data_IF_307312270292
#
_entry.id   IF_307312270292
#
_cell.length_a   1.000
_cell.length_b   1.000
_cell.length_c   1.000
_cell.angle_alpha   90.00
_cell.angle_beta   90.00
_cell.angle_gamma   90.00
#
_symmetry.space_group_name_H-M   'P 1'
#
loop_
_entity.id
_entity.type
_entity.pdbx_description
1 polymer ?
#
# COMPACT_ATOMS: atom_id res chain seq x y z
N UNK A 1 -54.09 -40.35 34.56
CA UNK A 1 -52.66 -39.90 34.50
C UNK A 1 -51.75 -40.52 33.97
N UNK A 2 -50.89 -39.97 33.57
CA UNK A 2 -49.32 -40.43 33.33
C UNK A 2 -49.52 -40.64 31.87
N UNK A 3 -48.69 -39.77 31.48
CA UNK A 3 -47.46 -39.86 30.43
C UNK A 3 -47.53 -40.14 28.63
N UNK A 4 -47.50 -38.95 28.35
CA UNK A 4 -47.21 -38.60 26.81
C UNK A 4 -46.41 -37.31 26.77
N UNK A 5 -45.41 -37.12 27.07
CA UNK A 5 -44.33 -36.11 27.03
C UNK A 5 -43.67 -36.56 25.62
N UNK A 6 -44.28 -36.15 24.27
CA UNK A 6 -43.30 -36.27 22.99
C UNK A 6 -41.39 -36.31 23.53
N UNK A 7 -41.38 -37.31 23.23
CA UNK A 7 -39.66 -37.54 23.59
C UNK A 7 -39.36 -37.17 21.79
N UNK A 8 -38.95 -35.82 22.34
CA UNK A 8 -38.30 -35.29 20.87
C UNK A 8 -36.35 -35.97 20.68
N UNK A 9 -36.70 -36.40 19.58
CA UNK A 9 -36.09 -37.39 18.73
C UNK A 9 -34.32 -36.63 19.51
N UNK A 10 -33.51 -37.70 20.36
CA UNK A 10 -32.09 -37.19 21.04
C UNK A 10 -31.51 -36.86 19.73
N UNK A 11 -31.63 -37.50 18.73
CA UNK A 11 -30.74 -37.66 17.48
C UNK A 11 -30.63 -36.30 17.36
N UNK A 12 -31.44 -35.26 17.33
CA UNK A 12 -31.57 -33.77 16.36
C UNK A 12 -31.00 -32.84 17.64
N UNK A 13 -30.74 -33.19 18.56
CA UNK A 13 -30.14 -32.22 20.24
C UNK A 13 -28.65 -32.35 20.05
N UNK A 14 -28.04 -33.50 19.84
CA UNK A 14 -26.71 -33.30 19.08
C UNK A 14 -26.32 -32.74 18.26
N UNK A 15 -26.89 -33.07 17.08
CA UNK A 15 -26.54 -31.67 15.70
C UNK A 15 -26.98 -30.27 16.44
N UNK A 16 -27.89 -29.69 16.79
CA UNK A 16 -28.02 -28.51 17.27
C UNK A 16 -26.83 -28.14 18.64
N UNK A 17 -26.69 -28.92 19.32
CA UNK A 17 -25.29 -28.55 20.27
C UNK A 17 -24.25 -28.23 19.57
N UNK A 18 -24.06 -29.58 18.71
CA UNK A 18 -22.24 -29.78 18.16
C UNK A 18 -22.57 -28.24 17.22
N UNK A 19 -23.31 -27.64 16.49
CA UNK A 19 -23.17 -26.55 16.14
C UNK A 19 -23.06 -25.43 16.43
N UNK A 20 -23.50 -25.33 18.00
CA UNK A 20 -23.64 -24.56 19.28
C UNK A 20 -22.36 -24.39 19.67
N UNK A 21 -21.57 -25.53 19.87
CA UNK A 21 -20.26 -25.37 20.53
C UNK A 21 -19.30 -25.16 18.95
N UNK A 22 -19.63 -25.23 18.13
CA UNK A 22 -18.60 -24.95 16.68
C UNK A 22 -18.71 -23.57 16.74
N UNK A 23 -19.83 -22.61 17.11
CA UNK A 23 -20.11 -21.49 16.59
C UNK A 23 -19.43 -20.96 17.94
N UNK A 24 -18.85 -21.26 18.88
CA UNK A 24 -19.03 -21.30 20.11
C UNK A 24 -17.34 -21.35 20.17
N UNK A 25 -16.54 -21.67 19.28
CA UNK A 25 -15.32 -22.30 19.40
C UNK A 25 -14.89 -20.83 17.97
N UNK A 26 -15.11 -20.81 16.79
CA UNK A 26 -15.42 -19.22 16.13
C UNK A 26 -15.38 -18.45 16.43
N UNK A 27 -16.39 -18.11 17.38
CA UNK A 27 -16.08 -17.17 17.88
C UNK A 27 -14.73 -16.51 19.33
N UNK A 28 -14.82 -18.00 19.61
CA UNK A 28 -12.83 -17.57 20.81
C UNK A 28 -12.03 -17.40 19.43
N UNK A 29 -11.76 -18.05 18.60
CA UNK A 29 -10.95 -18.01 17.61
C UNK A 29 -10.83 -16.62 17.03
N UNK A 30 -11.87 -15.89 16.36
CA UNK A 30 -11.78 -14.50 16.03
C UNK A 30 -11.59 -13.88 17.53
N UNK A 31 -12.13 -13.89 18.59
CA UNK A 31 -11.88 -13.00 19.59
C UNK A 31 -10.05 -13.16 20.16
N UNK A 32 -9.42 -14.44 19.84
CA UNK A 32 -8.19 -14.77 20.19
C UNK A 32 -7.26 -13.80 18.85
N UNK A 33 -7.73 -14.10 17.85
CA UNK A 33 -6.57 -13.32 16.68
C UNK A 33 -7.12 -11.78 16.68
N UNK A 34 -8.37 -11.14 17.46
CA UNK A 34 -8.66 -9.28 17.89
C UNK A 34 -7.70 -8.93 18.88
N UNK A 35 -7.82 -9.84 19.85
CA UNK A 35 -6.05 -9.81 20.86
C UNK A 35 -4.99 -10.21 20.23
N UNK A 36 -4.59 -11.02 19.42
CA UNK A 36 -3.39 -10.69 18.75
C UNK A 36 -2.68 -9.63 18.08
N UNK A 37 -3.71 -9.23 17.34
CA UNK A 37 -4.05 -7.82 16.55
C UNK A 37 -3.43 -6.87 17.58
N UNK A 38 -4.39 -6.77 18.66
CA UNK A 38 -4.60 -5.45 19.39
C UNK A 38 -2.37 -5.48 20.19
N UNK A 39 -2.10 -6.47 20.34
CA UNK A 39 -0.93 -6.26 21.00
C UNK A 39 0.03 -6.32 19.34
N UNK A 40 0.11 -6.88 18.55
CA UNK A 40 0.83 -6.55 17.63
C UNK A 40 0.83 -5.04 17.06
N UNK A 41 -0.31 -4.03 17.24
CA UNK A 41 -0.54 -3.07 16.75
C UNK A 41 0.23 -2.13 17.97
N UNK A 42 0.36 -2.35 19.28
CA UNK A 42 0.62 -1.88 20.34
C UNK A 42 2.30 -1.70 20.16
N UNK A 43 2.76 -2.61 19.79
CA UNK A 43 4.06 -2.90 19.15
C UNK A 43 4.83 -1.89 18.16
N UNK A 44 3.93 -1.63 17.07
CA UNK A 44 4.40 -0.72 15.95
C UNK A 44 4.22 0.80 16.45
N UNK A 45 2.75 0.74 17.44
CA UNK A 45 2.99 1.99 18.05
C UNK A 45 3.85 3.04 18.59
N UNK A 46 4.78 1.72 19.44
CA UNK A 46 5.76 1.63 20.27
C UNK A 46 7.20 2.17 19.12
N UNK A 47 6.83 1.62 18.34
CA UNK A 47 8.05 1.50 17.45
C UNK A 47 7.83 2.84 16.31
N UNK A 48 6.98 3.56 16.76
CA UNK A 48 6.49 5.55 16.03
C UNK A 48 6.48 4.99 14.10
N UNK A 49 5.66 3.79 13.87
CA UNK A 49 5.38 4.07 12.74
C UNK A 49 3.94 3.84 12.23
N UNK A 50 2.79 4.33 11.50
CA UNK A 50 1.73 4.26 11.63
C UNK A 50 1.59 4.10 10.20
N UNK A 51 2.49 3.06 9.71
CA UNK A 51 1.93 2.13 8.28
C UNK A 51 0.55 1.13 8.77
N UNK A 52 0.47 0.92 10.38
CA UNK A 52 -0.79 -0.07 10.86
C UNK A 52 -2.18 0.77 10.26
N UNK A 53 -2.18 1.86 10.29
CA UNK A 53 -3.68 2.18 10.02
C UNK A 53 -4.33 2.51 8.83
N UNK A 54 -3.03 1.83 7.71
CA UNK A 54 -3.38 1.75 5.99
C UNK A 54 -3.34 0.22 5.55
N UNK A 55 -2.14 -0.46 6.55
CA UNK A 55 -2.18 -1.64 5.86
C UNK A 55 -1.74 -2.85 7.08
N UNK A 56 -2.12 -4.11 6.99
CA UNK A 56 -2.05 -4.85 8.28
C UNK A 56 -0.85 -4.80 8.66
N UNK A 57 -0.17 -4.92 9.98
CA UNK A 57 1.03 -5.00 10.53
C UNK A 57 1.49 -6.43 9.83
N UNK A 58 3.08 -6.55 9.71
CA UNK A 58 3.41 -8.21 9.45
C UNK A 58 3.90 -8.58 10.73
N UNK A 59 3.28 -9.94 11.47
CA UNK A 59 3.65 -10.41 12.67
C UNK A 59 5.46 -10.91 12.45
N UNK A 60 6.12 -10.44 11.40
CA UNK A 60 7.51 -11.45 11.02
C UNK A 60 8.56 -9.54 12.31
N UNK A 61 8.04 -8.31 12.03
CA UNK A 61 8.55 -7.24 12.27
C UNK A 61 9.08 -6.99 13.56
N UNK A 62 10.66 -6.65 13.49
CA UNK A 62 10.76 -6.19 14.78
C UNK A 62 10.80 -4.69 15.47
N UNK A 63 10.43 -4.80 16.28
CA UNK A 63 10.39 -3.51 17.36
C UNK A 63 11.75 -2.62 17.21
N UNK A 64 11.43 -1.68 17.20
CA UNK A 64 12.72 -0.69 17.92
C UNK A 64 13.86 -1.40 18.36
N UNK A 65 13.43 -1.53 19.40
CA UNK A 65 14.33 -2.11 20.70
C UNK A 65 15.18 -3.37 20.54
N UNK A 66 14.45 -4.32 19.62
CA UNK A 66 15.27 -5.86 18.98
C UNK A 66 15.88 -5.88 17.86
N UNK A 67 16.29 -4.66 17.18
CA UNK A 67 16.87 -4.26 16.14
C UNK A 67 18.47 -4.16 16.75
N UNK A 68 18.89 -5.15 16.98
CA UNK A 68 20.46 -5.17 17.55
C UNK A 68 21.58 -5.72 16.63
N UNK A 69 21.59 -6.18 15.55
CA UNK A 69 21.93 -6.93 14.74
C UNK A 69 22.36 -6.89 13.54
N UNK A 70 22.95 -6.92 12.56
CA UNK A 70 22.94 -6.65 10.96
C UNK A 70 21.81 -7.55 10.40
N UNK A 71 21.67 -8.38 10.76
CA UNK A 71 20.85 -9.74 10.52
C UNK A 71 19.62 -8.70 10.72
N UNK A 72 19.39 -8.75 11.69
CA UNK A 72 17.67 -8.11 11.98
C UNK A 72 17.54 -7.08 11.19
N UNK A 73 18.48 -5.72 10.97
CA UNK A 73 18.29 -4.53 10.14
C UNK A 73 18.27 -4.73 8.38
N UNK A 74 19.12 -6.02 8.14
CA UNK A 74 18.70 -6.35 6.78
C UNK A 74 17.27 -6.98 6.72
N UNK A 75 16.71 -7.53 7.42
CA UNK A 75 15.63 -7.92 7.38
C UNK A 75 14.80 -6.99 7.19
N UNK A 76 14.33 -6.50 8.50
CA UNK A 76 13.52 -5.48 8.43
C UNK A 76 13.52 -4.14 7.54
N UNK A 77 14.67 -3.96 7.06
CA UNK A 77 14.64 -3.13 5.70
C UNK A 77 13.72 -3.43 4.44
N UNK A 78 14.19 -4.96 4.33
CA UNK A 78 13.67 -5.81 3.42
C UNK A 78 11.72 -5.83 3.70
N UNK A 79 11.64 -5.81 5.00
CA UNK A 79 10.03 -5.91 5.35
C UNK A 79 9.59 -4.49 5.24
N UNK A 80 10.26 -3.50 5.86
CA UNK A 80 9.59 -2.22 5.42
C UNK A 80 9.53 -1.74 3.76
N UNK A 81 10.19 -2.23 2.82
CA UNK A 81 9.94 -1.93 1.50
C UNK A 81 8.63 -3.29 0.89
N UNK A 82 8.38 -3.89 1.75
CA UNK A 82 6.98 -4.51 1.43
C UNK A 82 5.69 -3.69 1.59
N UNK A 83 6.12 -3.23 3.26
CA UNK A 83 4.79 -2.54 3.83
C UNK A 83 5.11 -0.99 2.87
N UNK A 84 6.08 -0.19 2.92
CA UNK A 84 6.09 0.88 1.63
C UNK A 84 4.69 0.29 0.57
N UNK A 85 5.65 -0.62 -0.22
CA UNK A 85 4.73 -1.39 -1.57
C UNK A 85 3.28 -1.84 -1.34
N UNK A 86 2.65 -1.96 -0.26
CA UNK A 86 1.52 -2.03 0.19
C UNK A 86 0.93 -0.71 0.85
N UNK A 87 1.13 -0.11 1.36
CA UNK A 87 0.63 1.06 2.14
C UNK A 87 0.41 2.08 0.08
N UNK A 88 1.31 1.85 -0.84
CA UNK A 88 1.40 2.55 -1.88
C UNK A 88 -0.10 1.58 -2.20
N UNK A 89 -0.31 0.63 -2.91
CA UNK A 89 -1.17 0.00 -3.41
C UNK A 89 -2.81 0.25 -2.86
N UNK A 90 -2.78 -0.05 -1.11
CA UNK A 90 -3.79 0.77 -0.69
C UNK A 90 -4.48 2.00 -0.94
N UNK A 91 -3.58 3.10 -1.07
CA UNK A 91 -4.10 4.39 -1.51
C UNK A 91 -4.10 4.49 -3.21
N UNK A 92 -3.35 3.85 -3.83
CA UNK A 92 -3.84 3.73 -4.84
C UNK A 92 -4.98 2.96 -5.06
N UNK A 93 -5.72 2.27 -4.32
CA UNK A 93 -6.97 1.36 -4.84
C UNK A 93 -7.97 2.47 -4.46
N UNK A 94 -8.02 3.07 -3.04
CA UNK A 94 -8.70 4.09 -2.56
C UNK A 94 -8.57 4.96 -3.21
N UNK A 95 -7.45 6.17 -4.11
CA UNK A 95 -7.99 6.73 -4.76
C UNK A 95 -8.47 6.67 -6.42
N UNK A 96 -8.56 5.29 -6.72
CA UNK A 96 -9.14 4.86 -7.88
C UNK A 96 -10.63 4.74 -7.71
N UNK A 97 -10.93 4.13 -6.45
CA UNK A 97 -12.27 3.73 -6.30
C UNK A 97 -13.25 5.47 -5.78
N UNK A 98 -12.31 6.45 -4.91
CA UNK A 98 -12.57 7.68 -5.27
C UNK A 98 -13.06 8.35 -6.50
N UNK A 99 -12.03 8.27 -7.35
CA UNK A 99 -11.84 9.12 -8.09
C UNK A 99 -13.02 8.30 -9.41
N UNK A 100 -12.89 7.54 -9.33
CA UNK A 100 -14.57 6.36 -10.52
C UNK A 100 -15.30 6.99 -9.38
N UNK A 101 -15.80 7.16 -7.95
CA UNK A 101 -17.25 7.48 -7.96
C UNK A 101 -17.93 9.12 -8.44
N UNK A 102 -16.15 9.50 -7.96
CA UNK A 102 -16.55 11.22 -8.58
C UNK A 102 -16.65 11.48 -9.83
N UNK A 103 -15.76 10.51 -11.21
CA UNK A 103 -16.46 10.31 -12.35
C UNK A 103 -18.03 10.29 -12.58
N UNK A 104 -18.82 9.32 -11.95
CA UNK A 104 -20.15 9.17 -12.43
C UNK A 104 -21.12 10.39 -11.35
N UNK A 105 -20.44 10.64 -10.54
CA UNK A 105 -20.90 12.11 -10.44
C UNK A 105 -21.30 12.82 -10.90
N UNK A 106 -19.72 13.36 -11.11
CA UNK A 106 -19.73 14.47 -12.58
C UNK A 106 -20.49 14.09 -13.89
N UNK A 107 -20.53 13.14 -14.24
CA UNK A 107 -21.49 12.60 -15.50
C UNK A 107 -22.63 12.54 -15.36
N UNK A 108 -23.39 12.32 -14.27
CA UNK A 108 -24.88 12.86 -14.00
C UNK A 108 -24.97 14.02 -13.18
N UNK A 109 -23.87 15.28 -13.06
CA UNK A 109 -24.54 16.41 -13.28
C UNK A 109 -24.41 16.96 -14.02
N UNK A 110 -23.41 16.47 -15.37
CA UNK A 110 -23.57 17.41 -16.53
C UNK A 110 -24.91 16.39 -17.60
N UNK A 111 -25.33 15.56 -17.34
CA UNK A 111 -26.53 15.38 -17.47
C UNK A 111 -27.76 16.30 -17.38
N UNK A 112 -27.79 16.57 -15.78
CA UNK A 112 -28.80 17.22 -15.08
C UNK A 112 -28.52 18.42 -15.51
N UNK A 113 -27.44 19.15 -15.86
CA UNK A 113 -27.23 20.35 -16.23
C UNK A 113 -27.63 20.14 -17.94
N UNK A 114 -27.33 19.81 -18.96
CA UNK A 114 -28.07 19.64 -20.26
C UNK A 114 -29.27 19.44 -19.86
N UNK A 115 -30.04 19.04 -19.28
CA UNK A 115 -31.96 19.12 -19.29
C UNK A 115 -32.12 20.10 -18.75
N UNK A 116 -31.14 20.79 -17.93
CA UNK A 116 -32.00 22.10 -17.36
C UNK A 116 -31.51 23.39 -17.79
N UNK A 117 -30.81 23.45 -18.83
CA UNK A 117 -30.11 23.81 -20.15
C UNK A 117 -31.53 23.78 -21.37
N UNK A 118 -31.75 22.84 -21.64
CA UNK A 118 -33.12 22.26 -22.31
C UNK A 118 -34.27 23.22 -21.91
N UNK A 119 -34.50 22.83 -20.61
CA UNK A 119 -35.96 23.52 -20.09
C UNK A 119 -35.68 24.99 -20.00
N UNK A 120 -34.85 25.96 -19.31
CA UNK A 120 -34.35 27.33 -20.09
C UNK A 120 -34.72 27.34 -21.00
N UNK A 121 -34.13 26.95 -22.57
CA UNK A 121 -33.89 27.06 -23.54
C UNK A 121 -35.77 27.14 -24.43
N UNK A 122 -36.24 26.61 -23.56
CA UNK A 122 -37.53 26.55 -23.94
C UNK A 122 -38.61 27.43 -22.99
N UNK A 123 -38.16 27.78 -21.80
CA UNK A 123 -39.04 28.93 -21.20
C UNK A 123 -38.42 30.37 -22.04
N UNK A 124 -37.51 30.05 -22.75
CA UNK A 124 -36.86 31.70 -23.57
C UNK A 124 -35.98 32.19 -22.11
N UNK A 125 -35.41 31.68 -21.33
CA UNK A 125 -34.56 32.29 -20.28
C UNK A 125 -33.47 32.05 -20.21
N UNK A 126 -32.76 33.16 -21.05
CA UNK A 126 -30.80 33.16 -21.23
C UNK A 126 -29.96 33.38 -19.40
N UNK A 127 -30.40 34.26 -19.03
CA UNK A 127 -29.93 34.49 -18.09
C UNK A 127 -29.44 34.41 -17.14
N UNK A 128 -29.68 32.91 -16.94
CA UNK A 128 -29.54 31.61 -16.17
C UNK A 128 -28.21 30.90 -16.52
N UNK A 129 -27.22 31.18 -15.60
CA UNK A 129 -25.91 30.79 -15.90
C UNK A 129 -26.10 29.13 -15.28
N UNK A 130 -26.03 27.68 -15.88
CA UNK A 130 -25.61 26.94 -15.42
C UNK A 130 -24.14 26.50 -15.82
N UNK A 131 -23.15 26.69 -14.42
CA UNK A 131 -22.39 26.05 -14.45
C UNK A 131 -22.14 24.57 -14.25
N UNK A 132 -21.32 23.79 -15.33
CA UNK A 132 -20.55 22.60 -15.59
C UNK A 132 -19.59 22.18 -14.58
N UNK A 133 -19.36 20.94 -13.63
CA UNK A 133 -18.23 20.43 -12.79
C UNK A 133 -17.09 20.76 -13.52
N UNK A 134 -15.92 20.74 -13.17
CA UNK A 134 -14.45 20.86 -13.80
C UNK A 134 -13.96 19.95 -12.91
N UNK A 135 -12.66 19.24 -13.59
CA UNK A 135 -11.67 18.61 -12.56
C UNK A 135 -10.81 19.64 -12.57
N UNK A 136 -9.90 19.37 -10.92
CA UNK A 136 -8.51 20.45 -10.52
C UNK A 136 -7.38 19.06 -11.06
N UNK A 137 -6.55 20.21 -11.51
CA UNK A 137 -5.07 19.74 -11.28
C UNK A 137 -4.68 18.52 -10.67
N UNK A 138 -4.86 19.03 -9.20
CA UNK A 138 -4.98 17.99 -7.81
C UNK A 138 -5.64 16.59 -7.89
N UNK A 139 -6.73 16.70 -8.50
CA UNK A 139 -7.74 15.54 -8.97
C UNK A 139 -7.27 14.37 -10.26
N UNK A 140 -6.24 14.91 -11.20
CA UNK A 140 -5.76 14.38 -12.32
C UNK A 140 -4.36 14.42 -11.91
N UNK A 141 -3.71 13.86 -11.41
CA UNK A 141 -1.82 13.70 -10.88
C UNK A 141 -1.42 13.68 -12.13
N UNK A 142 -1.79 13.43 -13.13
CA UNK A 142 -1.20 13.10 -14.90
C UNK A 142 -0.98 14.78 -15.29
N UNK A 143 -1.88 15.67 -14.69
CA UNK A 143 -2.12 17.01 -15.38
C UNK A 143 -0.75 17.60 -14.53
N UNK A 144 -0.32 17.66 -13.06
CA UNK A 144 0.56 18.36 -12.65
C UNK A 144 2.04 18.55 -13.00
N UNK A 145 2.59 17.44 -13.95
CA UNK A 145 3.91 17.31 -14.19
C UNK A 145 3.69 16.92 -16.02
N UNK A 146 4.10 18.18 -17.09
CA UNK A 146 3.96 18.16 -18.12
C UNK A 146 5.78 17.37 -18.29
N UNK A 147 5.59 15.69 -18.71
CA UNK A 147 6.69 15.37 -18.98
C UNK A 147 7.25 16.09 -20.49
N UNK A 148 8.61 16.26 -20.99
CA UNK A 148 8.60 16.59 -22.71
C UNK A 148 9.14 15.90 -23.29
N UNK A 149 9.31 15.87 -24.96
CA UNK A 149 9.60 14.46 -25.50
C UNK A 149 10.97 14.07 -25.28
N UNK A 150 11.57 15.26 -25.17
CA UNK A 150 12.79 14.73 -25.01
C UNK A 150 13.28 14.42 -23.25
N UNK A 151 12.51 14.68 -22.96
CA UNK A 151 12.47 13.78 -21.20
C UNK A 151 12.09 11.87 -21.75
N UNK A 152 11.21 11.74 -21.84
CA UNK A 152 10.65 10.39 -22.53
C UNK A 152 11.71 9.71 -23.01
N UNK A 153 12.33 10.85 -24.26
CA UNK A 153 13.56 10.17 -24.91
C UNK A 153 14.77 9.69 -24.07
N UNK A 154 14.96 10.32 -23.09
CA UNK A 154 16.25 10.24 -22.12
C UNK A 154 15.53 9.00 -21.41
N UNK A 155 14.56 8.85 -20.90
CA UNK A 155 14.36 7.74 -20.23
C UNK A 155 13.96 6.55 -20.84
N UNK A 156 13.57 5.98 -22.17
CA UNK A 156 13.67 5.04 -22.49
C UNK A 156 14.95 4.84 -23.34
N UNK A 157 15.88 5.65 -23.59
CA UNK A 157 17.61 5.21 -23.83
C UNK A 157 17.87 5.11 -22.63
N UNK A 158 17.72 4.97 -21.37
CA UNK A 158 18.27 5.09 -20.05
C UNK A 158 17.64 3.52 -19.81
N UNK A 159 17.00 2.94 -20.11
CA UNK A 159 15.89 1.61 -20.00
C UNK A 159 16.33 0.61 -20.59
N UNK A 160 16.43 1.02 -22.76
CA UNK A 160 17.55 0.05 -22.99
C UNK A 160 18.78 0.02 -22.74
N UNK A 161 19.70 1.04 -22.49
CA UNK A 161 20.92 0.85 -21.61
C UNK A 161 20.86 -0.14 -20.34
N UNK A 162 19.64 -0.10 -19.42
CA UNK A 162 19.76 -0.79 -18.38
C UNK A 162 19.27 -2.89 -18.52
N UNK A 163 18.45 -2.65 -19.49
CA UNK A 163 17.85 -3.86 -19.83
C UNK A 163 19.21 -4.32 -20.94
N UNK A 164 19.89 -3.75 -21.36
CA UNK A 164 21.44 -4.55 -21.81
C UNK A 164 22.34 -4.56 -21.26
N UNK A 165 22.54 -3.99 -19.71
CA UNK A 165 22.91 -4.35 -18.60
C UNK A 165 22.54 -5.40 -17.85
N UNK A 166 21.51 -5.85 -17.95
CA UNK A 166 20.68 -6.68 -17.09
C UNK A 166 21.05 -8.22 -18.01
N UNK A 167 21.17 -8.66 -19.56
CA UNK A 167 21.62 -9.47 -19.90
C UNK A 167 22.69 -10.12 -19.71
N UNK A 168 23.48 -8.97 -19.37
CA UNK A 168 25.26 -9.34 -19.45
C UNK A 168 26.11 -9.55 -17.91
N UNK A 169 24.61 -9.16 -16.80
CA UNK A 169 25.34 -9.15 -15.49
C UNK A 169 25.66 -10.76 -15.32
N UNK A 170 26.50 -11.48 -14.67
CA UNK A 170 26.49 -12.82 -14.35
C UNK A 170 26.13 -12.56 -12.65
N UNK A 171 25.22 -13.68 -12.71
CA UNK A 171 25.01 -13.75 -11.12
C UNK A 171 25.60 -14.01 -9.96
N UNK A 172 27.37 -14.33 -9.74
CA UNK A 172 27.88 -13.69 -9.01
C UNK A 172 28.22 -12.13 -8.46
N UNK A 173 28.03 -11.13 -9.13
CA UNK A 173 27.66 -9.63 -8.69
C UNK A 173 26.90 -9.28 -7.55
N UNK A 174 26.02 -10.30 -7.37
CA UNK A 174 25.21 -9.52 -5.93
C UNK A 174 25.54 -10.63 -4.88
N UNK A 175 26.79 -10.72 -4.56
CA UNK A 175 27.78 -10.95 -3.33
C UNK A 175 28.59 -9.87 -3.15
N UNK A 176 28.34 -9.16 -2.02
CA UNK A 176 29.26 -8.64 -0.85
C UNK A 176 29.15 -6.67 -1.26
N UNK A 177 28.86 -5.48 -0.74
CA UNK A 177 29.78 -5.28 -0.19
C UNK A 177 29.71 -4.39 1.13
N UNK A 178 29.30 -5.34 2.37
CA UNK A 178 29.52 -4.57 3.79
C UNK A 178 30.67 -4.71 4.35
N UNK A 179 31.58 -3.69 4.00
CA UNK A 179 32.32 -3.19 4.59
C UNK A 179 32.66 -2.10 3.83
N UNK A 180 32.45 -0.28 4.16
CA UNK A 180 33.26 0.72 4.35
C UNK A 180 32.04 2.14 4.76
N UNK A 181 31.97 1.80 6.22
CA UNK A 181 31.89 3.06 6.90
C UNK A 181 32.81 3.45 8.38
N UNK A 182 33.52 2.92 8.62
CA UNK A 182 35.36 3.15 9.44
C UNK A 182 36.07 3.06 8.87
N UNK A 183 36.50 4.77 8.50
CA UNK A 183 37.97 5.40 8.31
C UNK A 183 38.14 6.95 8.08
N UNK A 184 37.56 7.40 8.83
CA UNK A 184 37.54 9.02 8.35
C UNK A 184 37.82 9.48 9.83
N UNK A 185 39.17 9.13 10.59
CA UNK A 185 39.99 9.92 11.75
C UNK A 185 40.68 8.71 11.68
N UNK A 186 41.85 8.95 11.52
CA UNK A 186 43.35 9.03 12.20
C UNK A 186 43.90 8.93 10.52
N UNK A 187 45.12 9.91 11.00
CA UNK A 187 46.44 10.09 10.43
C UNK A 187 47.01 10.18 9.07
N UNK A 188 47.61 11.42 9.20
CA UNK A 188 48.90 12.04 8.07
C UNK A 188 49.70 10.36 8.23
N UNK A 189 49.81 9.84 7.06
CA UNK A 189 50.87 9.24 6.62
C UNK A 189 50.76 8.80 5.00
N UNK A 190 51.99 9.17 4.69
CA UNK A 190 52.60 8.70 3.66
C UNK A 190 51.89 8.96 1.97
N UNK A 191 52.34 9.74 0.93
CA UNK A 191 52.61 9.63 -0.19
C UNK A 191 52.11 8.58 -1.03
N UNK A 192 51.47 8.07 -1.51
CA UNK A 192 51.32 7.00 -2.52
C UNK A 192 50.27 7.70 -3.73
N UNK A 193 50.57 7.73 -5.00
CA UNK A 193 49.34 8.66 -6.08
C UNK A 193 48.51 7.43 -6.05
N UNK A 194 47.59 7.93 -6.56
CA UNK A 194 46.02 7.04 -7.16
C UNK A 194 46.20 6.11 -7.83
N UNK A 195 46.09 4.88 -8.29
CA UNK A 195 46.25 3.97 -9.58
C UNK A 195 45.23 4.49 -10.17
N UNK A 196 46.05 4.28 -11.84
CA UNK A 196 45.12 4.83 -13.04
C UNK A 196 44.19 4.41 -13.52
N UNK A 197 43.17 3.96 -12.47
CA UNK A 197 41.60 3.25 -13.00
C UNK A 197 40.65 4.48 -12.99
N UNK A 198 40.86 5.63 -12.41
CA UNK A 198 39.91 6.72 -12.18
C UNK A 198 40.35 7.80 -13.39
N UNK A 199 40.46 7.40 -14.70
CA UNK A 199 40.45 8.17 -15.72
C UNK A 199 40.25 7.25 -16.89
N UNK A 200 38.48 7.81 -16.80
CA UNK A 200 37.59 8.25 -18.75
C UNK A 200 36.43 8.58 -17.64
#
# INVERSE_FOLDING_TARGET
SIKLQLAKDPLKQDEDEAGRIKKALLAVEDSLEDEERDKIMDLHVLSGSGSYEFTDPSPYGYTQYELVTYLHLYNQNTLLKSVCQECRLWFNNKFDDMYDQKEREISMVVERNERLRYILSELGENTTHVEDPEWTPEERPLTIMKVEEWERMLYARRLESTLGYMENVPYHLYKRDVSCRRLKKNSRAANLEPPNWCQV
#
